data_IF_209136476066
#
_entry.id   IF_209136476066
#
_cell.length_a   1.000
_cell.length_b   1.000
_cell.length_c   1.000
_cell.angle_alpha   90.00
_cell.angle_beta   90.00
_cell.angle_gamma   90.00
#
_symmetry.space_group_name_H-M   'P 1'
#
loop_
_entity.id
_entity.type
_entity.pdbx_description
1 polymer ?
#
# COMPACT_ATOMS: atom_id res chain seq x y z
N UNK A 1 -6.92 2.33 8.95
CA UNK A 1 -5.54 2.52 7.92
C UNK A 1 -6.07 3.44 6.59
N UNK A 2 -5.60 4.29 6.45
CA UNK A 2 -5.52 4.96 5.29
C UNK A 2 -4.14 4.90 4.69
N UNK A 3 -4.13 4.80 2.97
CA UNK A 3 -3.16 4.71 2.54
C UNK A 3 -3.21 5.44 1.13
N UNK A 4 -2.41 6.09 0.89
CA UNK A 4 -2.39 6.90 -0.14
C UNK A 4 -1.28 6.68 -1.35
N UNK A 5 -1.48 6.53 -2.17
CA UNK A 5 -0.23 6.31 -3.20
C UNK A 5 -0.32 7.72 -4.59
N UNK A 6 0.73 8.65 -4.64
CA UNK A 6 0.91 9.51 -6.28
C UNK A 6 1.75 9.58 -6.28
N UNK A 7 2.29 10.00 -7.90
CA UNK A 7 3.15 10.26 -8.33
C UNK A 7 4.26 11.52 -7.78
N UNK A 8 5.57 11.16 -7.66
CA UNK A 8 6.44 11.95 -6.77
C UNK A 8 6.46 12.90 -6.86
N UNK A 9 6.06 13.28 -8.36
CA UNK A 9 6.41 14.44 -9.10
C UNK A 9 5.58 14.85 -9.96
N UNK A 10 4.47 16.06 -9.61
CA UNK A 10 2.96 15.87 -10.88
C UNK A 10 3.70 15.81 -12.31
N UNK A 11 4.53 16.40 -12.61
CA UNK A 11 4.68 16.70 -13.58
C UNK A 11 6.53 15.85 -14.16
N UNK A 12 6.81 15.45 -13.74
CA UNK A 12 8.15 14.30 -14.24
C UNK A 12 7.82 12.75 -13.37
N UNK A 13 7.75 12.07 -14.70
CA UNK A 13 7.43 10.72 -14.56
C UNK A 13 8.69 10.07 -14.61
N UNK A 14 9.07 10.08 -13.39
CA UNK A 14 10.48 8.96 -12.91
C UNK A 14 9.91 7.84 -12.73
N UNK A 15 8.53 6.89 -13.02
CA UNK A 15 8.14 6.01 -12.12
C UNK A 15 7.89 5.19 -10.75
N UNK A 16 8.70 6.66 -9.92
CA UNK A 16 8.44 7.05 -7.99
C UNK A 16 7.33 7.21 -7.91
N UNK A 17 7.18 6.63 -6.66
CA UNK A 17 5.84 7.11 -5.81
C UNK A 17 6.11 7.57 -5.04
N UNK A 18 4.95 8.64 -4.14
CA UNK A 18 4.83 9.09 -2.91
C UNK A 18 4.13 7.96 -2.19
N UNK A 19 4.21 7.30 -1.12
CA UNK A 19 3.66 6.84 -0.49
C UNK A 19 3.62 6.82 0.96
N UNK A 20 2.09 7.81 1.44
CA UNK A 20 1.61 8.38 2.76
C UNK A 20 0.62 7.16 3.23
N UNK A 21 1.07 6.67 4.33
CA UNK A 21 0.33 5.71 5.15
C UNK A 21 0.10 6.01 6.31
N UNK A 22 -1.36 6.13 7.07
CA UNK A 22 -1.55 6.86 8.57
C UNK A 22 -2.86 5.49 8.86
N UNK A 23 -2.65 5.30 10.49
CA UNK A 23 -3.34 4.42 11.43
C UNK A 23 -3.34 5.07 12.51
N UNK A 24 -4.07 4.70 13.49
CA UNK A 24 -4.57 4.54 14.73
C UNK A 24 -4.23 3.32 15.19
N UNK A 25 -3.98 3.07 16.19
CA UNK A 25 -4.34 1.22 17.21
C UNK A 25 -5.48 1.80 17.57
N UNK A 26 -6.16 0.24 18.23
CA UNK A 26 -7.00 0.03 18.81
C UNK A 26 -6.71 1.13 20.46
N UNK A 27 -7.62 1.85 21.18
CA UNK A 27 -7.35 2.59 22.30
C UNK A 27 -6.51 3.69 22.37
N UNK A 28 -5.74 4.22 21.54
CA UNK A 28 -4.95 5.36 20.87
C UNK A 28 -5.57 6.47 20.64
N UNK A 29 -5.23 7.66 21.18
CA UNK A 29 -6.19 8.63 20.29
C UNK A 29 -4.88 9.38 19.69
N UNK A 30 -3.69 8.62 19.31
CA UNK A 30 -2.62 9.55 18.83
C UNK A 30 -3.15 8.81 17.04
N UNK A 31 -2.28 9.29 16.46
CA UNK A 31 -2.50 8.96 14.78
C UNK A 31 -1.01 9.25 14.27
N UNK A 32 -0.95 7.73 13.63
CA UNK A 32 0.29 7.49 13.47
C UNK A 32 0.18 8.17 11.40
N UNK A 33 1.47 8.51 11.02
CA UNK A 33 1.79 9.32 9.70
C UNK A 33 3.13 8.52 9.12
N UNK A 34 2.99 8.02 7.87
CA UNK A 34 4.67 7.87 7.63
C UNK A 34 4.38 7.84 6.37
N UNK A 35 5.42 8.19 5.60
CA UNK A 35 5.98 8.61 4.47
C UNK A 35 6.98 7.62 4.08
N UNK A 36 6.86 7.43 2.74
CA UNK A 36 8.00 6.81 1.86
C UNK A 36 7.98 7.13 0.68
N UNK A 37 9.31 6.58 0.07
CA UNK A 37 8.88 6.84 -1.19
C UNK A 37 9.21 5.11 -2.16
N UNK A 38 8.29 4.62 -2.91
CA UNK A 38 8.72 3.90 -3.77
C UNK A 38 9.81 3.88 -4.93
N UNK A 39 10.41 2.89 -5.44
CA UNK A 39 10.87 3.17 -6.58
C UNK A 39 10.83 1.79 -7.09
N UNK A 40 10.93 2.02 -8.57
CA UNK A 40 10.66 0.66 -9.30
C UNK A 40 11.80 -0.42 -8.96
N UNK A 41 11.68 -1.35 -8.90
CA UNK A 41 12.82 -2.41 -8.82
C UNK A 41 13.54 -2.90 -9.74
N UNK A 42 14.79 -3.23 -9.88
CA UNK A 42 15.40 -3.16 -11.14
C UNK A 42 15.97 -5.34 -11.13
N UNK A 43 15.74 -5.24 -11.96
CA UNK A 43 16.29 -6.93 -12.47
C UNK A 43 16.92 -7.08 -13.35
N UNK A 44 18.38 -7.60 -13.06
CA UNK A 44 19.41 -7.40 -14.47
C UNK A 44 19.37 -6.56 -15.29
N UNK A 45 19.17 -4.95 -13.98
CA UNK A 45 19.64 -3.74 -14.77
C UNK A 45 18.02 -2.71 -15.97
N UNK A 46 17.06 -4.12 -15.56
CA UNK A 46 15.60 -3.80 -16.33
C UNK A 46 14.62 -3.50 -15.25
N UNK A 47 14.13 -2.05 -15.34
CA UNK A 47 12.98 -1.66 -14.05
C UNK A 47 12.06 -2.59 -14.52
N UNK A 48 11.01 -2.63 -13.53
CA UNK A 48 9.95 -3.44 -13.11
C UNK A 48 8.94 -3.03 -13.05
N UNK A 49 7.91 -2.81 -13.81
CA UNK A 49 6.65 -1.66 -13.79
C UNK A 49 5.78 -2.11 -13.02
N UNK A 50 5.62 -3.05 -11.99
CA UNK A 50 4.74 -3.59 -11.51
C UNK A 50 5.38 -3.71 -9.82
N UNK A 51 6.66 -3.59 -9.52
CA UNK A 51 7.30 -3.81 -8.44
C UNK A 51 7.96 -2.94 -8.27
N UNK A 52 8.18 -2.45 -6.44
CA UNK A 52 8.86 -1.34 -6.38
C UNK A 52 9.19 -1.56 -5.20
N UNK A 53 10.48 -1.03 -5.05
CA UNK A 53 11.08 -1.03 -3.96
C UNK A 53 10.97 0.12 -2.84
N UNK A 54 10.50 -0.03 -1.68
CA UNK A 54 9.98 0.59 -0.80
C UNK A 54 11.18 1.38 0.55
N UNK A 55 11.01 2.63 0.47
CA UNK A 55 12.22 2.89 1.19
C UNK A 55 11.96 4.12 1.96
N UNK A 56 11.26 4.45 3.55
CA UNK A 56 10.92 5.38 3.90
C UNK A 56 12.43 6.29 4.23
N UNK A 57 12.05 7.60 4.45
CA UNK A 57 13.37 8.47 5.13
C UNK A 57 13.83 8.47 6.28
N UNK A 58 15.25 8.92 6.54
CA UNK A 58 15.63 8.19 8.18
C UNK A 58 14.42 9.23 8.76
N UNK A 59 14.43 8.96 10.04
CA UNK A 59 14.99 7.52 10.50
C UNK A 59 14.73 6.37 10.10
N UNK A 60 13.22 6.53 9.58
CA UNK A 60 12.58 4.88 9.37
C UNK A 60 12.80 4.30 8.78
N UNK A 61 14.11 4.33 7.81
CA UNK A 61 14.73 3.75 6.34
C UNK A 61 15.18 2.59 6.94
N UNK A 62 14.99 2.19 8.33
CA UNK A 62 15.55 0.77 8.69
C UNK A 62 14.10 -0.28 8.69
N UNK A 63 13.24 -0.13 8.36
CA UNK A 63 11.45 -0.60 7.72
C UNK A 63 11.58 -0.54 6.42
N UNK A 64 11.87 -0.87 5.39
CA UNK A 64 11.91 -1.44 4.50
C UNK A 64 11.38 -2.69 3.81
N UNK A 65 10.58 -2.49 2.37
CA UNK A 65 10.24 -3.84 1.72
C UNK A 65 10.41 -3.65 0.12
N UNK A 66 10.04 -4.68 -0.30
CA UNK A 66 9.17 -4.63 -1.69
C UNK A 66 7.83 -5.32 -1.84
N UNK A 67 7.34 -4.24 -2.73
CA UNK A 67 6.03 -4.58 -3.06
C UNK A 67 5.53 -4.81 -4.67
N UNK A 68 4.59 -5.48 -4.94
CA UNK A 68 4.43 -5.92 -6.33
C UNK A 68 2.56 -5.79 -6.39
N UNK A 69 2.62 -5.31 -7.58
CA UNK A 69 1.10 -5.05 -8.26
C UNK A 69 0.76 -6.36 -8.78
N UNK A 70 -0.33 -7.01 -8.21
CA UNK A 70 -0.98 -8.26 -8.81
C UNK A 70 -2.17 -8.69 -9.65
N UNK A 71 -2.81 -7.10 -9.58
CA UNK A 71 -4.21 -6.96 -10.08
C UNK A 71 -4.55 -5.59 -9.76
N UNK A 72 -5.02 -5.13 -10.83
CA UNK A 72 -5.73 -3.93 -10.60
C UNK A 72 -6.85 -3.70 -11.69
N UNK A 73 -7.90 -2.21 -11.24
CA UNK A 73 -8.92 -2.07 -12.46
C UNK A 73 -9.78 -1.15 -11.64
N UNK A 74 -11.37 -1.67 -12.04
CA UNK A 74 -12.80 -1.27 -11.21
C UNK A 74 -13.38 -2.30 -10.95
N UNK A 75 -13.70 -2.15 -9.71
CA UNK A 75 -14.53 -3.03 -9.13
C UNK A 75 -16.05 -3.15 -10.08
N UNK A 76 -16.89 -4.58 -9.48
CA UNK A 76 -17.91 -4.56 -9.68
C UNK A 76 -19.27 -3.33 -9.86
N UNK A 77 -19.00 -2.20 -8.86
CA UNK A 77 -19.13 -1.20 -9.03
C UNK A 77 -18.52 0.44 -9.45
N UNK A 78 -17.79 0.32 -10.60
CA UNK A 78 -16.88 0.68 -11.05
C UNK A 78 -15.91 1.85 -10.18
N UNK A 79 -15.58 0.81 -8.55
CA UNK A 79 -14.18 2.07 -7.82
C UNK A 79 -13.60 1.24 -8.21
N UNK A 80 -12.20 2.04 -8.42
CA UNK A 80 -11.02 1.82 -8.73
C UNK A 80 -10.61 1.35 -7.30
N UNK A 81 -9.59 0.18 -8.09
CA UNK A 81 -9.22 -0.67 -6.79
C UNK A 81 -7.33 -1.39 -7.27
N UNK A 82 -6.38 -1.66 -6.26
CA UNK A 82 -5.64 -2.27 -6.71
C UNK A 82 -5.19 -3.79 -5.44
N UNK A 83 -4.59 -4.23 -5.86
CA UNK A 83 -4.44 -5.83 -5.17
C UNK A 83 -2.55 -5.67 -5.04
N UNK A 84 -2.29 -5.89 -4.08
CA UNK A 84 -0.20 -5.60 -3.74
C UNK A 84 -0.05 -7.01 -2.91
N UNK A 85 1.01 -7.53 -3.42
CA UNK A 85 2.21 -8.27 -2.14
C UNK A 85 3.23 -7.58 -1.88
N UNK A 86 3.06 -8.04 -0.51
CA UNK A 86 4.52 -7.22 0.04
C UNK A 86 5.50 -8.17 0.77
N UNK A 87 6.92 -8.06 0.22
CA UNK A 87 8.07 -8.70 0.78
C UNK A 87 7.71 -8.57 2.68
N UNK A 88 8.45 -9.27 3.91
CA UNK A 88 8.24 -9.16 5.08
C UNK A 88 9.11 -7.71 4.81
N UNK A 89 8.95 -6.39 5.98
CA UNK A 89 9.51 -5.48 6.12
C UNK A 89 10.89 -5.91 7.02
N UNK A 90 11.71 -5.76 6.84
CA UNK A 90 13.00 -5.91 7.74
C UNK A 90 12.40 -6.08 9.07
N UNK A 91 12.81 -7.12 9.88
CA UNK A 91 13.11 -7.25 10.72
C UNK A 91 10.90 -7.84 11.45
N UNK A 92 10.10 -8.34 10.41
CA UNK A 92 9.16 -9.50 9.89
C UNK A 92 9.04 -10.24 9.45
N UNK A 93 8.47 -10.97 10.21
CA UNK A 93 8.57 -12.26 9.24
C UNK A 93 7.43 -13.25 8.41
N UNK A 94 6.61 -12.16 8.30
CA UNK A 94 5.33 -12.56 7.24
C UNK A 94 5.60 -11.33 6.45
N UNK A 95 5.00 -11.97 5.06
CA UNK A 95 5.03 -11.19 3.57
C UNK A 95 3.14 -10.21 4.09
N UNK A 96 2.89 -9.59 3.48
CA UNK A 96 1.40 -9.23 3.43
C UNK A 96 0.73 -9.17 1.90
N UNK A 97 -0.79 -9.07 2.02
CA UNK A 97 -1.59 -9.30 1.07
C UNK A 97 -2.80 -7.95 1.14
N UNK A 98 -2.48 -7.15 0.10
CA UNK A 98 -3.52 -5.76 0.49
C UNK A 98 -4.24 -5.90 -0.61
N UNK A 99 -5.50 -5.63 -0.36
CA UNK A 99 -6.51 -5.10 -1.17
C UNK A 99 -7.19 -3.47 -0.52
N UNK A 100 -6.38 -2.94 -1.88
CA UNK A 100 -7.28 -1.32 -1.84
C UNK A 100 -7.72 -0.61 -2.33
N UNK A 101 -9.09 -0.29 -1.84
CA UNK A 101 -9.81 0.73 -2.71
C UNK A 101 -10.33 2.29 -2.81
N UNK A 102 -10.38 2.89 -3.41
CA UNK A 102 -10.69 4.33 -4.00
C UNK A 102 -12.28 4.44 -3.12
N UNK A 103 -13.05 3.55 -2.44
CA UNK A 103 -14.33 3.35 -1.81
C UNK A 103 -14.20 3.50 -0.37
N UNK A 104 -14.66 4.25 0.89
CA UNK A 104 -14.33 3.97 2.22
C UNK A 104 -14.93 2.61 2.64
N UNK A 105 -15.54 2.03 1.55
CA UNK A 105 -16.22 0.50 1.95
C UNK A 105 -15.40 -0.35 1.15
N UNK A 106 -14.32 -0.70 1.05
CA UNK A 106 -13.15 -1.33 0.32
C UNK A 106 -13.91 -1.81 -0.90
N UNK A 107 -13.77 -2.85 -1.67
CA UNK A 107 -13.87 -3.37 -2.85
C UNK A 107 -15.38 -3.98 -2.53
N UNK A 108 -16.18 -4.32 -4.01
CA UNK A 108 -17.54 -5.08 -4.20
C UNK A 108 -16.65 -6.55 -3.63
N UNK A 109 -17.68 -7.23 -2.91
CA UNK A 109 -17.57 -8.88 -2.69
C UNK A 109 -17.74 -9.20 -4.13
N UNK A 110 -18.19 -9.21 -4.91
CA UNK A 110 -17.92 -9.75 -6.17
C UNK A 110 -16.87 -9.68 -6.75
N UNK A 111 -16.06 -8.65 -6.39
CA UNK A 111 -14.39 -8.41 -6.87
C UNK A 111 -13.50 -9.35 -6.20
N UNK A 112 -14.00 -9.46 -4.83
CA UNK A 112 -13.31 -9.82 -3.65
C UNK A 112 -13.44 -11.36 -3.95
N UNK A 113 -14.53 -11.54 -4.40
CA UNK A 113 -14.46 -13.38 -4.86
C UNK A 113 -13.86 -13.91 -6.31
N UNK A 114 -13.48 -12.87 -7.40
CA UNK A 114 -13.17 -13.13 -8.00
C UNK A 114 -11.25 -12.82 -8.08
N UNK A 115 -10.88 -12.11 -7.09
CA UNK A 115 -9.55 -12.44 -6.54
C UNK A 115 -9.29 -13.53 -6.02
N UNK A 116 -9.78 -13.95 -5.57
CA UNK A 116 -9.48 -15.34 -4.81
C UNK A 116 -9.54 -16.42 -5.92
N UNK A 117 -10.59 -16.32 -6.89
CA UNK A 117 -10.54 -17.10 -7.75
C UNK A 117 -9.39 -17.22 -8.94
N UNK A 118 -9.13 -16.28 -9.26
CA UNK A 118 -7.95 -15.77 -9.76
C UNK A 118 -6.89 -16.35 -9.26
N UNK A 119 -6.65 -16.25 -8.03
CA UNK A 119 -5.26 -16.65 -7.07
C UNK A 119 -5.34 -18.53 -7.30
N UNK A 120 -6.96 -18.89 -7.20
CA UNK A 120 -6.75 -20.17 -7.11
C UNK A 120 -6.48 -20.52 -8.54
N UNK A 121 -6.40 -20.28 -9.71
CA UNK A 121 -6.12 -20.64 -10.89
C UNK A 121 -4.65 -20.09 -11.39
N UNK A 122 -3.96 -19.51 -10.76
CA UNK A 122 -2.50 -18.99 -10.63
C UNK A 122 -1.75 -19.97 -9.75
N UNK A 123 -2.27 -20.74 -8.65
CA UNK A 123 -1.91 -21.71 -7.75
C UNK A 123 -0.56 -21.76 -7.38
N UNK A 124 -0.51 -20.43 -6.93
CA UNK A 124 0.63 -19.95 -5.91
C UNK A 124 -0.54 -20.19 -4.34
N UNK A 125 -0.06 -20.31 -3.55
CA UNK A 125 0.13 -21.13 -2.17
C UNK A 125 -0.41 -20.25 -1.11
N UNK A 126 0.95 -19.80 -1.26
CA UNK A 126 1.49 -18.54 -0.21
C UNK A 126 0.42 -17.28 -0.45
N UNK A 127 -0.10 -16.53 -2.04
CA UNK A 127 -1.16 -16.02 -2.28
C UNK A 127 -2.25 -16.01 -1.78
N UNK A 128 -2.99 -17.56 -2.00
CA UNK A 128 -4.01 -18.01 -1.59
C UNK A 128 -4.07 -18.05 -0.12
N UNK A 129 -3.18 -18.54 0.49
CA UNK A 129 -3.17 -18.14 1.69
C UNK A 129 -3.51 -16.51 2.37
N UNK A 130 -2.89 -16.09 2.46
CA UNK A 130 -2.75 -14.99 2.36
C UNK A 130 -4.20 -13.76 1.79
N UNK A 131 -4.45 -14.16 0.82
CA UNK A 131 -5.75 -13.75 0.63
C UNK A 131 -6.94 -14.20 1.54
N UNK A 132 -6.78 -15.64 1.92
CA UNK A 132 -7.54 -15.71 2.97
C UNK A 132 -8.10 -15.17 3.87
N UNK A 133 -6.71 -14.68 4.60
CA UNK A 133 -6.65 -14.23 5.80
C UNK A 133 -7.22 -12.54 5.71
N UNK A 134 -7.40 -12.03 4.82
CA UNK A 134 -7.61 -10.70 4.26
C UNK A 134 -8.92 -10.19 5.44
N UNK A 135 -8.96 -8.85 6.23
CA UNK A 135 -9.87 -8.45 6.89
C UNK A 135 -10.07 -6.86 6.22
N UNK A 136 -11.43 -6.52 6.47
CA UNK A 136 -11.54 -5.09 6.08
C UNK A 136 -11.00 -4.25 7.51
N UNK A 137 -10.11 -2.95 6.95
CA UNK A 137 -9.89 -2.25 7.75
C UNK A 137 -10.49 -0.94 8.17
N UNK A 138 -11.15 -0.72 9.68
CA UNK A 138 -12.00 0.28 9.59
C UNK A 138 -11.27 1.53 9.43
N UNK A 139 -12.08 2.27 8.42
CA UNK A 139 -12.12 3.93 8.09
C UNK A 139 -12.45 4.62 8.85
N UNK A 140 -12.22 5.88 9.15
CA UNK A 140 -12.78 6.99 10.18
C UNK A 140 -13.24 8.01 9.29
N UNK A 141 -13.05 7.88 7.92
CA UNK A 141 -13.43 8.96 7.19
C UNK A 141 -12.64 10.57 6.94
N UNK A 142 -11.89 10.70 8.22
CA UNK A 142 -10.85 11.66 8.32
C UNK A 142 -10.49 12.41 6.72
N UNK A 143 -9.50 11.86 6.49
CA UNK A 143 -9.61 12.48 4.91
C UNK A 143 -11.06 11.96 3.82
N UNK A 144 -12.01 11.89 3.78
CA UNK A 144 -12.84 11.52 2.94
C UNK A 144 -13.06 12.99 1.84
N UNK A 145 -12.70 12.80 0.93
CA UNK A 145 -12.48 14.23 -0.16
C UNK A 145 -10.97 14.91 -0.21
N UNK A 146 -9.73 14.16 -0.09
CA UNK A 146 -8.53 14.48 -0.07
C UNK A 146 -8.39 13.37 -1.07
N UNK A 147 -7.99 13.89 -2.11
CA UNK A 147 -7.51 12.26 -3.33
C UNK A 147 -6.48 12.06 -3.17
N UNK A 148 -5.23 13.44 -2.86
CA UNK A 148 -4.05 13.80 -2.74
C UNK A 148 -3.49 14.51 -1.75
N UNK A 149 -3.62 13.52 -0.37
CA UNK A 149 -2.89 14.41 0.94
C UNK A 149 -1.17 14.62 0.21
N UNK A 150 -0.89 16.19 0.38
CA UNK A 150 0.56 16.43 -0.03
C UNK A 150 1.31 16.19 1.51
N UNK A 151 2.12 15.47 1.33
CA UNK A 151 3.13 15.08 2.41
C UNK A 151 3.92 16.99 2.43
N UNK A 152 3.65 18.06 3.43
CA UNK A 152 5.01 19.15 3.51
C UNK A 152 6.66 17.92 3.86
N UNK A 153 7.41 19.33 4.01
CA UNK A 153 8.55 19.15 4.29
C UNK A 153 8.71 18.56 5.75
N UNK A 154 7.80 18.57 6.39
CA UNK A 154 7.92 18.01 8.02
C UNK A 154 7.41 16.67 7.92
N UNK A 155 6.82 15.84 7.07
CA UNK A 155 5.94 14.99 7.00
C UNK A 155 6.67 13.87 6.15
N UNK A 156 7.73 14.87 5.29
CA UNK A 156 8.68 13.97 4.71
C UNK A 156 10.20 13.32 5.51
N UNK A 157 10.46 14.18 6.36
CA UNK A 157 11.45 13.04 7.49
C UNK A 157 10.63 12.56 8.26
N UNK A 158 9.25 11.85 8.10
CA UNK A 158 8.61 11.24 9.16
C UNK A 158 9.40 11.86 10.57
N UNK A 159 9.16 13.20 10.92
CA UNK A 159 9.69 13.31 12.37
C UNK A 159 8.47 13.22 13.46
N UNK A 160 7.29 13.02 12.60
CA UNK A 160 5.68 12.62 13.52
C UNK A 160 6.26 11.66 13.70
N UNK A 161 7.03 10.62 13.39
CA UNK A 161 6.77 9.05 13.43
C UNK A 161 7.78 8.97 14.97
N UNK A 162 7.45 9.09 15.94
CA UNK A 162 7.94 8.98 17.50
C UNK A 162 7.97 7.40 16.97
N UNK A 163 9.11 6.84 17.19
CA UNK A 163 9.28 5.07 17.23
C UNK A 163 8.72 4.58 18.04
N UNK A 164 8.35 3.18 17.34
CA UNK A 164 7.82 2.05 18.12
C UNK A 164 8.94 1.75 19.59
#
# INVERSE_FOLDING_TARGET
MQWTLSPREPNTYDDSLTDLVSWQTANSSEIFLFYGVDTPTVVGGIKQHDSYDWVPPPPANVVNNTWEVIAWGYDAVSVPYVVLYETPAVGQNQSAFDIISRSDRGVANATIYAIHEGLSVLGNQELITLAGQVKPLKQDGARNGELYPICNATCETNAYSGFF
#
